data_IF_506064240308
#
_entry.id   IF_506064240308
#
_cell.length_a   1.000
_cell.length_b   1.000
_cell.length_c   1.000
_cell.angle_alpha   90.00
_cell.angle_beta   90.00
_cell.angle_gamma   90.00
#
_symmetry.space_group_name_H-M   'P 1'
#
loop_
_entity.id
_entity.type
_entity.pdbx_description
1 polymer ?
#
# COMPACT_ATOMS: atom_id res chain seq x y z
N UNK A 1 -2.75 -17.00 20.38
CA UNK A 1 -1.62 -16.86 19.56
C UNK A 1 -1.64 -15.48 18.45
N UNK A 2 -0.29 -14.75 17.87
CA UNK A 2 -1.01 -13.76 16.84
C UNK A 2 -1.47 -14.40 15.71
N UNK A 3 -2.11 -13.85 14.90
CA UNK A 3 -2.57 -14.33 13.75
C UNK A 3 -1.54 -13.97 12.35
N UNK A 4 -0.68 -13.15 12.69
CA UNK A 4 0.47 -13.01 11.43
C UNK A 4 1.69 -13.27 12.37
N UNK A 5 2.56 -14.09 12.01
CA UNK A 5 3.96 -14.15 11.97
C UNK A 5 4.95 -12.56 12.18
N UNK A 6 4.39 -11.76 11.43
CA UNK A 6 5.10 -10.65 11.59
C UNK A 6 4.42 -9.72 12.86
N UNK A 7 3.30 -9.91 13.58
CA UNK A 7 2.77 -9.55 15.04
C UNK A 7 3.40 -10.54 15.86
N UNK A 8 4.18 -11.67 16.08
CA UNK A 8 4.84 -12.51 17.21
C UNK A 8 5.06 -12.00 17.46
N UNK A 9 5.07 -11.76 19.13
CA UNK A 9 6.04 -11.45 20.03
C UNK A 9 7.10 -12.50 20.45
N UNK A 10 6.83 -13.41 20.01
CA UNK A 10 8.03 -14.53 20.27
C UNK A 10 8.64 -14.80 18.84
N UNK A 11 8.36 -14.57 17.91
CA UNK A 11 8.79 -15.12 16.48
C UNK A 11 9.00 -13.99 15.48
N UNK A 12 8.28 -13.16 15.80
CA UNK A 12 8.20 -12.04 14.52
C UNK A 12 10.07 -11.23 14.29
N UNK A 13 10.74 -11.02 15.39
CA UNK A 13 12.05 -11.43 15.31
C UNK A 13 12.80 -11.77 14.41
N UNK A 14 12.56 -13.47 13.83
CA UNK A 14 13.35 -13.88 13.09
C UNK A 14 13.22 -13.51 11.56
N UNK A 15 11.82 -12.89 11.55
CA UNK A 15 11.72 -12.36 9.94
C UNK A 15 11.11 -11.01 9.62
N UNK A 16 11.88 -10.25 10.84
CA UNK A 16 11.67 -8.87 10.92
C UNK A 16 11.64 -7.79 9.68
N UNK A 17 10.19 -7.51 9.44
CA UNK A 17 10.70 -6.54 7.74
C UNK A 17 11.34 -5.24 7.91
N UNK A 18 11.38 -5.15 9.25
CA UNK A 18 12.39 -3.83 9.53
C UNK A 18 10.79 -2.67 9.78
N UNK A 19 10.92 -1.60 9.12
CA UNK A 19 10.48 -0.56 8.87
C UNK A 19 9.24 -0.50 8.25
N UNK A 20 8.99 -1.53 7.51
CA UNK A 20 7.66 -2.16 6.57
C UNK A 20 6.58 -2.43 7.60
N UNK A 21 6.73 -2.98 8.16
CA UNK A 21 6.08 -3.35 9.49
C UNK A 21 4.60 -2.19 9.69
N UNK A 22 5.34 -1.35 9.89
CA UNK A 22 4.32 -0.09 10.71
C UNK A 22 3.08 -0.04 8.97
N UNK A 23 3.87 -0.12 8.04
CA UNK A 23 2.98 0.35 6.33
C UNK A 23 1.59 -0.38 6.43
N UNK A 24 1.57 -1.79 7.43
CA UNK A 24 0.65 -2.58 6.65
C UNK A 24 -0.12 -2.79 8.94
N UNK A 25 -0.42 -1.62 9.02
CA UNK A 25 -1.51 -1.59 10.26
C UNK A 25 -2.67 -1.14 10.15
N UNK A 26 -3.42 -1.42 10.97
CA UNK A 26 -5.11 -0.52 10.93
C UNK A 26 -4.32 1.15 10.89
N UNK A 27 -3.64 1.54 12.04
CA UNK A 27 -3.46 2.83 11.83
C UNK A 27 -2.66 3.72 10.34
N UNK A 28 -1.87 2.72 9.67
CA UNK A 28 -1.35 3.05 8.47
C UNK A 28 -2.19 3.24 7.46
N UNK A 29 -3.59 2.09 7.38
CA UNK A 29 -4.75 2.21 6.42
C UNK A 29 -5.70 3.26 6.70
N UNK A 30 -6.04 3.55 7.79
CA UNK A 30 -6.24 4.68 8.39
C UNK A 30 -6.51 5.97 7.92
N UNK A 31 -4.50 5.87 8.13
CA UNK A 31 -4.02 7.73 7.70
C UNK A 31 -3.98 7.56 6.22
N UNK A 32 -3.70 6.41 5.60
CA UNK A 32 -3.91 6.57 4.40
C UNK A 32 -5.37 7.05 3.58
N UNK A 33 -6.07 6.09 3.50
CA UNK A 33 -7.97 6.44 3.75
C UNK A 33 -7.79 7.97 3.82
N UNK A 34 -7.77 8.50 4.90
CA UNK A 34 -7.79 9.97 5.46
C UNK A 34 -7.52 10.89 4.28
N UNK A 35 -5.75 11.00 3.84
CA UNK A 35 -5.14 11.23 3.21
C UNK A 35 -5.73 11.36 1.79
N UNK A 36 -6.46 10.25 1.51
CA UNK A 36 -7.21 10.04 0.54
C UNK A 36 -8.70 10.98 0.21
N UNK A 37 -9.37 11.12 1.32
CA UNK A 37 -10.52 11.47 1.56
C UNK A 37 -10.39 13.44 1.22
N UNK A 38 -8.87 13.22 1.75
CA UNK A 38 -8.62 15.04 1.94
C UNK A 38 -8.07 15.32 0.13
N UNK A 39 -7.50 14.14 -0.23
CA UNK A 39 -6.96 14.72 -2.02
C UNK A 39 -8.15 14.55 -2.76
N UNK A 40 -9.33 13.93 -2.53
CA UNK A 40 -10.66 13.98 -3.57
C UNK A 40 -11.20 15.20 -3.19
N UNK A 41 -11.56 15.72 -1.88
CA UNK A 41 -12.18 16.96 -1.47
C UNK A 41 -11.65 18.12 -1.95
N UNK A 42 -9.99 17.99 -1.85
CA UNK A 42 -9.23 18.79 -2.52
C UNK A 42 -9.37 19.13 -4.46
N UNK A 43 -9.79 17.99 -4.58
CA UNK A 43 -9.79 18.48 -5.90
C UNK A 43 -11.03 18.56 -6.69
N UNK A 44 -12.15 18.14 -6.12
CA UNK A 44 -13.50 18.26 -6.12
C UNK A 44 -13.49 19.95 -5.26
N UNK A 45 -13.29 20.30 -4.96
CA UNK A 45 -13.30 21.85 -4.85
C UNK A 45 -12.36 23.03 -5.96
N UNK A 46 -11.38 22.35 -6.25
CA UNK A 46 -11.02 23.30 -7.06
C UNK A 46 -11.30 23.33 -8.64
N UNK A 47 -12.39 22.34 -8.58
CA UNK A 47 -13.75 22.01 -9.67
C UNK A 47 -14.92 22.73 -9.40
N UNK A 48 -15.06 22.95 -8.23
CA UNK A 48 -16.66 23.77 -7.89
C UNK A 48 -17.77 23.08 -7.72
N UNK A 49 -17.27 21.21 -7.05
CA UNK A 49 -18.37 20.41 -6.99
C UNK A 49 -18.56 20.50 -5.74
N UNK A 50 -17.50 20.65 -4.96
CA UNK A 50 -17.98 20.95 -3.38
C UNK A 50 -17.62 22.70 -3.02
N UNK A 51 -18.17 23.24 -2.77
CA UNK A 51 -17.53 24.92 -1.70
C UNK A 51 -16.30 24.79 -1.35
N UNK A 52 -15.19 25.58 -1.66
CA UNK A 52 -14.15 25.44 -1.74
C UNK A 52 -13.44 25.77 0.00
N UNK A 53 -14.44 26.51 0.52
CA UNK A 53 -14.41 26.28 2.18
C UNK A 53 -14.43 24.79 2.70
N UNK A 54 -15.10 23.92 2.17
CA UNK A 54 -15.87 23.07 2.79
C UNK A 54 -14.41 22.07 2.28
N UNK A 55 -13.86 21.85 0.97
CA UNK A 55 -12.74 21.30 0.68
C UNK A 55 -11.61 21.54 1.84
N UNK A 56 -11.35 23.09 1.70
CA UNK A 56 -10.30 23.21 2.55
C UNK A 56 -10.35 22.83 4.31
N UNK A 57 -12.17 22.84 4.93
CA UNK A 57 -12.05 22.44 6.06
C UNK A 57 -11.79 21.12 6.13
N UNK A 58 -12.02 19.91 5.04
CA UNK A 58 -12.02 18.67 5.04
C UNK A 58 -10.43 18.40 5.23
N UNK A 59 -9.92 19.39 3.77
CA UNK A 59 -8.03 19.04 3.84
C UNK A 59 -7.23 19.13 5.08
N UNK A 60 -8.59 20.58 6.38
CA UNK A 60 -7.11 20.66 7.36
C UNK A 60 -8.01 19.36 8.57
N UNK A 61 -8.91 18.64 8.61
CA UNK A 61 -9.74 17.87 9.41
C UNK A 61 -8.84 16.81 9.52
N UNK A 62 -8.44 16.23 7.69
CA UNK A 62 -7.77 15.24 7.47
C UNK A 62 -6.78 14.98 8.22
N UNK A 63 -5.89 15.81 8.03
CA UNK A 63 -4.30 15.91 8.89
C UNK A 63 -4.35 16.21 10.38
N UNK A 64 -4.97 16.94 11.29
CA UNK A 64 -5.76 17.25 12.59
C UNK A 64 -6.17 16.08 13.20
N UNK A 65 -7.41 15.60 12.64
CA UNK A 65 -8.47 13.96 13.40
C UNK A 65 -7.45 13.25 13.51
N UNK A 66 -7.59 12.06 14.72
CA UNK A 66 -6.69 10.99 15.16
C UNK A 66 -8.06 10.51 15.49
N UNK A 67 -8.53 9.34 14.42
CA UNK A 67 -9.26 7.90 14.64
C UNK A 67 -8.79 7.03 14.89
N UNK A 68 -9.28 6.08 15.90
CA UNK A 68 -8.92 5.13 16.51
C UNK A 68 -9.62 3.53 15.80
N UNK A 69 -8.80 2.71 14.77
CA UNK A 69 -9.17 2.03 14.46
C UNK A 69 -10.26 0.85 14.97
N UNK A 70 -10.00 0.74 16.24
CA UNK A 70 -10.74 0.16 17.35
C UNK A 70 -12.16 0.33 16.93
N UNK A 71 -12.31 1.84 16.86
CA UNK A 71 -13.99 2.26 16.94
C UNK A 71 -14.54 1.90 15.58
N UNK A 72 -13.99 1.15 14.46
CA UNK A 72 -14.12 1.36 13.51
C UNK A 72 -15.27 -0.05 13.01
N UNK A 73 -13.93 -1.04 13.91
CA UNK A 73 -14.71 -2.28 13.86
C UNK A 73 -15.79 -2.79 13.45
N UNK A 74 -17.19 -2.72 14.46
CA UNK A 74 -18.68 -2.98 14.40
C UNK A 74 -19.04 -2.32 12.88
N UNK A 75 -19.10 -1.85 12.73
CA UNK A 75 -19.58 -0.92 11.24
C UNK A 75 -18.46 -1.66 9.54
N UNK A 76 -17.40 -1.92 10.19
CA UNK A 76 -16.24 -2.77 9.17
C UNK A 76 -17.29 -4.36 9.11
N UNK A 77 -17.21 -5.08 10.37
CA UNK A 77 -17.62 -6.11 10.22
C UNK A 77 -19.06 -6.12 9.59
N UNK A 78 -20.53 -5.35 9.40
CA UNK A 78 -21.49 -5.04 8.99
C UNK A 78 -21.25 -5.07 7.53
N UNK A 79 -20.18 -3.83 7.02
CA UNK A 79 -20.04 -3.34 5.74
C UNK A 79 -19.51 -4.16 4.55
N UNK A 80 -18.38 -4.85 5.83
CA UNK A 80 -17.20 -5.39 4.24
C UNK A 80 -16.03 -4.83 4.06
N UNK A 81 -15.97 -3.15 5.03
CA UNK A 81 -15.35 -2.23 5.05
C UNK A 81 -15.57 -1.15 5.83
N UNK A 82 -14.05 -0.27 5.92
CA UNK A 82 -13.91 0.55 7.20
C UNK A 82 -14.28 1.61 6.75
N UNK A 83 -14.85 2.40 5.03
CA UNK A 83 -14.93 3.54 4.72
C UNK A 83 -16.00 4.20 5.08
N UNK A 84 -17.40 3.56 5.35
CA UNK A 84 -18.49 3.81 5.98
C UNK A 84 -18.52 4.64 7.03
N UNK A 85 -17.65 3.65 7.78
CA UNK A 85 -17.31 4.21 9.28
C UNK A 85 -16.02 5.24 9.61
N UNK A 86 -15.58 5.13 9.12
CA UNK A 86 -14.41 6.03 8.63
C UNK A 86 -15.38 7.66 8.33
N UNK A 87 -15.77 7.77 7.58
CA UNK A 87 -16.43 9.13 6.62
C UNK A 87 -17.25 9.21 8.36
N UNK A 88 -18.13 8.34 9.23
CA UNK A 88 -18.89 9.35 9.73
C UNK A 88 -17.84 9.54 10.88
N UNK A 89 -16.79 8.83 11.16
CA UNK A 89 -16.49 9.69 12.27
C UNK A 89 -15.67 10.32 11.65
N UNK A 90 -14.86 10.71 10.59
CA UNK A 90 -14.78 11.96 10.53
C UNK A 90 -15.18 13.18 10.43
N UNK A 91 -16.63 12.74 9.99
CA UNK A 91 -17.39 14.00 9.81
C UNK A 91 -18.10 14.33 11.26
N UNK A 92 -17.76 13.69 12.32
CA UNK A 92 -18.48 13.66 13.77
C UNK A 92 -17.32 14.36 14.25
N UNK A 93 -15.84 14.37 13.85
CA UNK A 93 -14.43 14.90 14.60
C UNK A 93 -14.48 16.21 14.21
N UNK A 94 -14.86 16.63 13.37
CA UNK A 94 -14.87 18.24 12.11
C UNK A 94 -15.61 18.86 13.11
N UNK A 95 -16.79 18.66 13.76
CA UNK A 95 -17.52 19.58 14.48
C UNK A 95 -17.96 20.77 13.48
N UNK A 96 -18.05 20.83 12.27
CA UNK A 96 -18.72 21.67 11.49
C UNK A 96 -19.66 20.66 10.48
N UNK A 97 -20.56 20.39 10.92
CA UNK A 97 -21.74 19.87 10.19
C UNK A 97 -21.82 20.90 8.55
N UNK A 98 -21.53 21.94 8.32
CA UNK A 98 -21.79 22.64 7.10
C UNK A 98 -21.04 22.12 6.11
N UNK A 99 -19.67 21.88 6.80
CA UNK A 99 -18.30 21.53 5.76
C UNK A 99 -19.16 19.70 5.93
N UNK A 100 -19.02 19.25 7.00
CA UNK A 100 -18.96 17.74 7.07
C UNK A 100 -19.96 16.68 6.21
N UNK A 101 -20.83 17.30 5.85
CA UNK A 101 -21.75 16.55 4.76
C UNK A 101 -21.07 16.31 3.30
N UNK A 102 -19.73 17.08 3.05
CA UNK A 102 -19.10 17.25 1.63
C UNK A 102 -18.22 16.23 1.62
N UNK A 103 -17.87 15.70 3.30
CA UNK A 103 -17.16 14.03 3.16
C UNK A 103 -17.58 12.90 2.66
N UNK A 104 -16.53 12.61 1.82
CA UNK A 104 -16.52 11.33 0.90
C UNK A 104 -18.23 11.82 -0.51
N UNK A 105 -17.77 12.89 -0.31
CA UNK A 105 -19.09 12.92 -1.11
C UNK A 105 -18.71 13.02 -2.83
N UNK A 106 -19.83 12.49 -3.42
CA UNK A 106 -19.49 11.67 -5.00
C UNK A 106 -18.35 10.41 -5.14
N UNK A 107 -18.20 9.77 -3.99
CA UNK A 107 -16.77 9.55 -4.27
C UNK A 107 -17.41 7.79 -3.89
N UNK A 108 -16.70 6.84 -4.77
CA UNK A 108 -16.73 5.07 -4.18
C UNK A 108 -15.96 4.93 -2.84
N UNK A 109 -16.70 4.03 -2.48
CA UNK A 109 -15.62 3.05 -1.07
C UNK A 109 -14.37 2.49 -1.85
N UNK A 110 -14.32 1.89 -3.03
CA UNK A 110 -13.16 1.01 -3.69
C UNK A 110 -12.47 2.15 -3.90
N UNK A 111 -12.59 3.80 -4.60
CA UNK A 111 -11.82 4.84 -4.61
C UNK A 111 -10.92 5.24 -3.43
N UNK A 112 -11.09 5.05 -2.25
CA UNK A 112 -10.98 5.44 -0.97
C UNK A 112 -9.83 4.06 -0.92
N UNK A 113 -10.57 2.97 -0.87
CA UNK A 113 -9.37 1.66 -0.54
C UNK A 113 -8.41 1.51 -1.09
N UNK A 114 -8.75 1.46 -2.52
CA UNK A 114 -7.49 1.33 -3.61
C UNK A 114 -6.72 2.24 -3.67
N UNK A 115 -6.91 3.29 -3.82
CA UNK A 115 -5.34 4.36 -3.37
C UNK A 115 -5.16 4.50 -2.05
N UNK A 116 -5.62 4.37 -1.04
CA UNK A 116 -4.71 4.04 0.04
C UNK A 116 -3.99 2.75 -0.01
N UNK A 117 -4.56 1.86 -0.79
CA UNK A 117 -3.10 0.33 -0.79
C UNK A 117 -2.15 0.95 -1.44
N UNK A 118 -2.71 1.58 -2.63
CA UNK A 118 -1.04 2.47 -3.68
C UNK A 118 -0.58 3.34 -2.61
N UNK A 119 -0.77 3.85 -1.72
CA UNK A 119 -0.18 4.90 -1.03
C UNK A 119 1.18 3.72 -0.34
N UNK A 120 0.10 3.38 0.17
CA UNK A 120 1.49 2.31 1.62
C UNK A 120 2.17 1.46 0.10
N UNK A 121 1.33 0.78 -0.88
CA UNK A 121 2.70 0.13 -1.94
C UNK A 121 3.67 0.94 -2.21
N UNK A 122 3.34 2.53 -2.63
CA UNK A 122 4.17 2.81 -2.97
C UNK A 122 5.65 3.27 -1.62
N UNK A 123 4.91 3.42 -0.46
CA UNK A 123 6.20 3.24 0.47
C UNK A 123 6.74 1.79 0.54
N UNK A 124 6.20 0.59 0.53
CA UNK A 124 6.82 -0.27 0.70
C UNK A 124 7.94 -0.81 -0.82
N UNK A 125 7.80 -0.30 -1.86
CA UNK A 125 8.36 -0.38 -3.18
C UNK A 125 9.83 1.05 -2.83
N UNK A 126 9.48 2.01 -2.37
CA UNK A 126 10.45 2.96 -1.58
C UNK A 126 11.52 2.17 -0.78
N UNK A 127 11.03 1.44 0.18
CA UNK A 127 11.86 0.99 0.98
C UNK A 127 12.87 -0.18 0.47
N UNK A 128 12.11 -0.54 -0.29
CA UNK A 128 12.82 -2.28 -0.96
C UNK A 128 13.90 -1.71 -2.25
N UNK A 129 13.36 -0.51 -2.80
CA UNK A 129 14.21 0.11 -3.67
C UNK A 129 15.97 0.78 -2.87
N UNK A 130 15.48 1.33 -1.50
CA UNK A 130 16.45 1.64 -0.91
C UNK A 130 17.54 0.32 -0.41
N UNK A 131 16.90 -0.61 0.28
CA UNK A 131 17.64 -1.76 0.37
C UNK A 131 18.31 -2.69 -0.77
N UNK A 132 17.34 -2.65 -1.65
CA UNK A 132 18.12 -3.42 -2.57
C UNK A 132 19.37 -2.23 -3.16
N UNK A 133 19.76 -1.13 -3.66
CA UNK A 133 20.57 -0.86 -3.70
C UNK A 133 21.62 -0.62 -2.86
N UNK A 134 21.39 -1.04 -1.72
CA UNK A 134 22.43 -1.23 -0.53
C UNK A 134 22.72 -2.35 -0.95
N UNK A 135 22.36 -3.13 -0.81
CA UNK A 135 22.52 -4.90 -1.20
C UNK A 135 23.48 -4.99 -2.42
N UNK A 136 23.19 -4.16 -3.27
CA UNK A 136 23.77 -4.22 -5.13
C UNK A 136 25.20 -3.91 -4.34
N UNK A 137 25.19 -2.44 -3.86
CA UNK A 137 26.88 -2.30 -3.65
C UNK A 137 27.16 -3.36 -3.00
N UNK A 138 27.11 -3.85 -1.58
CA UNK A 138 27.34 -4.42 -0.93
C UNK A 138 28.41 -5.60 -1.37
N UNK A 139 26.92 -6.06 -2.44
CA UNK A 139 27.42 -7.39 -3.33
C UNK A 139 29.16 -6.85 -4.10
N UNK A 140 28.99 -6.20 -5.02
CA UNK A 140 29.52 -5.58 -5.76
C UNK A 140 31.53 -5.32 -5.06
N UNK A 141 31.50 -4.50 -3.79
CA UNK A 141 32.17 -4.62 -2.91
C UNK A 141 33.13 -5.76 -2.51
N UNK A 142 32.01 -7.10 -2.30
CA UNK A 142 32.67 -8.03 -2.03
C UNK A 142 32.72 -9.31 -3.16
N UNK A 143 32.70 -8.51 -4.47
CA UNK A 143 33.06 -9.32 -5.52
C UNK A 143 31.93 -10.48 -6.25
N UNK A 144 30.70 -10.15 -5.89
CA UNK A 144 29.94 -11.26 -5.99
C UNK A 144 28.84 -10.11 -6.68
N UNK A 145 28.35 -11.11 -7.72
CA UNK A 145 27.77 -10.38 -9.17
C UNK A 145 25.97 -9.83 -8.49
N UNK A 146 26.02 -8.80 -8.37
CA UNK A 146 24.99 -7.66 -8.19
C UNK A 146 23.59 -8.08 -9.69
N UNK A 147 23.98 -8.69 -10.72
CA UNK A 147 22.90 -8.71 -11.95
C UNK A 147 21.61 -8.53 -11.48
N UNK A 148 21.46 -10.02 -11.01
CA UNK A 148 19.62 -9.58 -10.67
C UNK A 148 19.04 -8.66 -9.76
N UNK A 149 20.03 -8.12 -9.19
CA UNK A 149 19.46 -6.89 -8.14
C UNK A 149 18.99 -6.01 -9.43
N UNK A 150 19.98 -5.58 -10.07
CA UNK A 150 20.20 -4.40 -10.39
C UNK A 150 19.06 -4.44 -11.84
N UNK A 151 18.96 -6.12 -12.58
CA UNK A 151 17.62 -6.25 -13.05
C UNK A 151 16.32 -5.99 -12.57
N UNK A 152 15.91 -6.46 -10.84
CA UNK A 152 14.95 -6.09 -9.93
C UNK A 152 15.06 -4.37 -10.20
N UNK A 153 15.72 -3.48 -9.88
CA UNK A 153 15.85 -2.34 -9.81
C UNK A 153 15.52 -1.67 -11.39
N UNK A 154 15.87 -2.10 -12.03
CA UNK A 154 15.51 -1.64 -13.51
C UNK A 154 13.88 -1.78 -13.90
N UNK A 155 13.21 -2.70 -13.35
CA UNK A 155 11.80 -3.00 -13.87
C UNK A 155 11.28 -2.42 -13.11
N UNK A 156 11.86 -1.25 -11.86
CA UNK A 156 10.74 -1.02 -10.91
C UNK A 156 10.64 0.82 -11.78
N UNK A 157 10.54 1.27 -12.15
CA UNK A 157 10.28 2.69 -12.50
C UNK A 157 9.29 2.21 -13.84
N UNK A 158 9.20 0.94 -14.58
CA UNK A 158 7.80 0.81 -15.26
C UNK A 158 7.07 -0.21 -14.56
N UNK A 159 7.12 -0.50 -13.20
CA UNK A 159 6.05 -1.44 -12.68
C UNK A 159 5.57 0.25 -11.50
N UNK A 160 6.46 1.47 -11.29
CA UNK A 160 5.60 2.33 -10.62
C UNK A 160 4.64 3.36 -11.48
N UNK A 161 5.20 3.61 -12.89
CA UNK A 161 4.84 4.20 -14.12
C UNK A 161 3.27 3.38 -14.08
N UNK A 162 3.26 2.18 -14.50
CA UNK A 162 2.11 1.36 -15.01
C UNK A 162 1.16 1.02 -13.62
N UNK A 163 1.75 0.65 -12.82
CA UNK A 163 0.51 0.05 -11.51
C UNK A 163 0.74 0.54 -10.33
N UNK A 164 1.21 1.76 -10.18
CA UNK A 164 0.73 2.75 -8.67
C UNK A 164 0.15 3.80 -9.35
N UNK A 165 -1.29 3.78 -9.26
CA UNK A 165 -2.39 4.44 -9.72
C UNK A 165 -3.27 4.91 -9.17
N UNK A 166 -3.89 5.82 -9.10
CA UNK A 166 -4.98 6.19 -7.94
C UNK A 166 -6.48 5.70 -8.82
N UNK A 167 -7.25 5.38 -7.73
CA UNK A 167 -8.50 4.98 -8.11
C UNK A 167 -9.41 6.31 -7.96
N UNK A 168 -10.54 6.47 -8.78
CA UNK A 168 -11.45 7.43 -8.83
C UNK A 168 -12.25 6.54 -10.02
N UNK A 169 -13.45 5.74 -10.07
CA UNK A 169 -14.51 6.12 -10.59
C UNK A 169 -15.99 6.99 -10.47
N UNK A 170 -15.50 7.01 -9.06
CA UNK A 170 -16.81 8.30 -8.73
C UNK A 170 -18.11 7.59 -8.76
N UNK A 171 -19.06 8.14 -7.88
CA UNK A 171 -20.61 7.66 -8.11
C UNK A 171 -21.26 8.70 -9.16
N UNK A 172 -21.33 7.67 -10.22
CA UNK A 172 -22.27 8.59 -11.37
C UNK A 172 -23.78 8.74 -11.53
N UNK A 173 -24.01 8.58 -10.01
CA UNK A 173 -24.93 9.88 -9.77
C UNK A 173 -24.84 10.76 -9.21
N UNK A 174 -23.93 11.13 -9.03
CA UNK A 174 -23.36 12.60 -7.92
C UNK A 174 -22.49 13.41 -8.83
N UNK A 175 -21.26 12.53 -9.30
CA UNK A 175 -20.11 13.46 -10.23
C UNK A 175 -20.60 13.12 -11.44
N UNK A 176 -20.69 14.10 -12.38
CA UNK A 176 -21.22 14.20 -13.66
C UNK A 176 -19.52 13.82 -14.77
N UNK A 177 -20.35 12.38 -15.33
CA UNK A 177 -19.11 11.64 -16.03
C UNK A 177 -18.03 12.49 -16.52
N UNK A 178 -18.39 14.06 -17.60
CA UNK A 178 -17.48 14.73 -17.87
C UNK A 178 -15.97 15.21 -16.85
N UNK A 179 -16.37 15.40 -16.01
CA UNK A 179 -15.28 15.91 -15.14
C UNK A 179 -14.49 14.96 -14.27
N UNK A 180 -14.65 13.74 -14.82
CA UNK A 180 -13.94 12.24 -13.38
C UNK A 180 -12.77 12.46 -14.13
N UNK A 181 -12.21 12.56 -15.56
CA UNK A 181 -10.82 12.31 -16.11
C UNK A 181 -9.90 13.68 -15.27
N UNK A 182 -10.65 14.91 -14.91
CA UNK A 182 -9.37 16.24 -14.31
C UNK A 182 -9.46 15.73 -12.86
N UNK A 183 -10.57 15.11 -12.15
CA UNK A 183 -10.62 14.62 -10.57
C UNK A 183 -9.60 13.48 -10.41
N UNK A 184 -9.35 13.00 -11.32
CA UNK A 184 -8.43 11.43 -11.18
C UNK A 184 -6.50 12.22 -11.65
N UNK A 185 -6.95 13.21 -12.82
CA UNK A 185 -5.65 13.56 -12.94
C UNK A 185 -5.19 14.43 -11.81
N UNK A 186 -6.05 15.19 -10.87
CA UNK A 186 -5.49 15.91 -10.38
C UNK A 186 -5.17 14.97 -8.93
N UNK A 187 -5.88 13.92 -8.85
CA UNK A 187 -5.56 13.23 -7.51
C UNK A 187 -3.98 12.45 -7.59
N UNK A 188 -4.30 11.60 -8.83
CA UNK A 188 -2.78 11.36 -9.35
C UNK A 188 -1.51 12.50 -9.49
N UNK A 189 -1.89 13.77 -9.64
CA UNK A 189 -0.57 14.88 -8.93
C UNK A 189 -0.70 14.79 -7.90
N UNK A 190 -1.95 15.42 -6.78
CA UNK A 190 -1.85 15.33 -5.42
C UNK A 190 -1.05 14.77 -4.51
N UNK A 191 -1.19 13.54 -5.05
CA UNK A 191 -0.77 11.94 -4.50
C UNK A 191 0.72 11.34 -4.67
N UNK A 192 0.95 12.21 -5.93
CA UNK A 192 2.30 11.13 -6.47
C UNK A 192 1.72 10.03 -6.96
N UNK A 193 1.15 9.68 -7.47
CA UNK A 193 0.70 8.39 -8.23
C UNK A 193 0.22 8.80 -9.44
N UNK A 194 0.30 7.32 -10.35
CA UNK A 194 0.19 7.61 -11.76
C UNK A 194 -1.51 7.77 -12.02
N UNK A 195 -1.90 8.41 -13.08
CA UNK A 195 -3.60 8.52 -13.78
C UNK A 195 -3.65 7.24 -14.51
N UNK A 196 -4.51 6.02 -14.38
CA UNK A 196 -4.51 5.25 -15.16
C UNK A 196 -5.40 5.35 -16.60
N UNK A 197 -5.87 7.00 -16.61
CA UNK A 197 -7.08 7.30 -17.51
C UNK A 197 -8.21 6.39 -17.75
N UNK A 198 -8.77 5.59 -16.33
CA UNK A 198 -9.56 4.32 -16.39
C UNK A 198 -9.76 4.28 -15.45
N UNK A 199 -11.40 3.51 -15.13
CA UNK A 199 -11.61 2.58 -14.11
C UNK A 199 -11.12 1.53 -13.79
N UNK A 200 -10.77 0.56 -13.16
CA UNK A 200 -9.27 -0.60 -12.89
C UNK A 200 -10.04 -0.83 -11.59
N UNK A 201 -11.63 -1.05 -11.01
CA UNK A 201 -12.34 -1.71 -9.81
C UNK A 201 -11.96 -2.77 -9.90
N UNK A 202 -12.35 -3.38 -11.51
CA UNK A 202 -12.49 -5.00 -11.28
C UNK A 202 -11.16 -5.36 -11.91
N UNK A 203 -10.56 -4.36 -12.88
CA UNK A 203 -8.98 -4.98 -13.39
C UNK A 203 -8.23 -4.75 -13.03
N UNK A 204 -7.38 -6.04 -11.61
CA UNK A 204 -6.12 -6.20 -10.63
C UNK A 204 -5.00 -6.55 -11.39
N UNK A 205 -5.12 -6.41 -12.33
CA UNK A 205 -3.46 -6.41 -13.36
C UNK A 205 -1.80 -5.80 -12.82
N UNK A 206 -2.59 -4.19 -12.68
CA UNK A 206 -1.55 -4.13 -11.95
C UNK A 206 -1.01 -4.21 -10.37
N UNK A 207 -2.11 -4.92 -9.73
CA UNK A 207 -1.87 -5.01 -8.21
C UNK A 207 -0.84 -6.58 -8.69
N UNK A 208 -1.67 -7.83 -9.68
CA UNK A 208 -0.63 -8.71 -9.84
C UNK A 208 0.83 -8.55 -10.15
N UNK A 209 0.90 -7.34 -10.93
CA UNK A 209 2.35 -7.22 -11.42
C UNK A 209 3.51 -6.48 -10.18
N UNK A 210 2.41 -5.55 -9.06
CA UNK A 210 3.39 -5.46 -8.13
C UNK A 210 3.45 -7.10 -7.46
N UNK A 211 2.75 -7.19 -6.90
CA UNK A 211 2.48 -9.10 -5.87
C UNK A 211 3.88 -9.72 -6.49
N UNK A 212 3.48 -9.98 -7.96
CA UNK A 212 4.96 -10.59 -8.54
C UNK A 212 6.20 -9.87 -8.32
N UNK A 213 6.50 -8.57 -8.83
CA UNK A 213 7.84 -8.01 -8.88
C UNK A 213 7.91 -8.04 -7.14
N UNK A 214 7.43 -8.14 -5.94
CA UNK A 214 7.91 -8.73 -4.47
C UNK A 214 8.29 -9.95 -4.63
N UNK A 215 7.33 -10.72 -4.97
CA UNK A 215 7.31 -12.61 -4.76
C UNK A 215 8.88 -12.56 -5.69
N UNK A 216 9.43 -11.80 -6.78
CA UNK A 216 10.17 -11.95 -7.77
C UNK A 216 11.42 -11.69 -6.56
N UNK A 217 11.45 -10.13 -5.88
CA UNK A 217 12.51 -9.97 -4.95
C UNK A 217 12.73 -11.02 -3.74
N UNK A 218 11.79 -11.76 -3.34
CA UNK A 218 12.09 -12.80 -2.36
C UNK A 218 13.06 -13.69 -2.91
N UNK A 219 12.52 -14.00 -4.11
CA UNK A 219 12.88 -15.59 -5.07
C UNK A 219 14.26 -14.85 -5.13
N UNK A 220 14.73 -13.96 -5.84
CA UNK A 220 16.13 -13.46 -5.82
C UNK A 220 17.14 -13.48 -4.55
N UNK A 221 16.69 -12.48 -3.60
CA UNK A 221 17.06 -12.89 -2.32
C UNK A 221 17.52 -13.86 -2.01
N UNK A 222 16.56 -15.06 -1.86
CA UNK A 222 16.79 -16.36 -1.15
C UNK A 222 18.42 -17.23 -1.84
N UNK A 223 17.92 -16.97 -3.23
CA UNK A 223 18.93 -17.79 -4.09
C UNK A 223 20.47 -17.32 -3.56
N UNK A 224 20.83 -16.04 -3.54
CA UNK A 224 22.14 -15.09 -3.16
C UNK A 224 22.19 -15.27 -1.92
N UNK A 225 21.42 -16.01 -0.77
CA UNK A 225 21.27 -16.01 0.57
C UNK A 225 22.09 -17.63 0.64
N UNK A 226 21.79 -18.47 -0.47
CA UNK A 226 21.94 -19.74 0.07
C UNK A 226 23.78 -20.36 -0.80
N UNK A 227 24.78 -19.31 0.09
CA UNK A 227 26.05 -19.72 -0.16
C UNK A 227 26.57 -20.47 1.11
N UNK A 228 27.17 -21.37 0.91
CA UNK A 228 27.14 -22.42 1.92
C UNK A 228 27.52 -22.50 3.14
N UNK A 229 26.99 -22.81 4.00
CA UNK A 229 27.24 -23.19 5.51
C UNK A 229 26.16 -23.24 6.51
N UNK A 230 24.93 -22.25 6.30
CA UNK A 230 23.75 -22.40 7.01
C UNK A 230 22.81 -21.74 6.43
N UNK A 231 21.73 -22.06 5.54
CA UNK A 231 20.83 -21.60 4.77
C UNK A 231 19.99 -21.39 5.76
N UNK A 232 19.66 -20.15 5.84
CA UNK A 232 18.60 -19.65 6.61
C UNK A 232 17.13 -20.04 6.44
N UNK A 233 16.34 -21.28 7.42
CA UNK A 233 15.20 -21.97 7.30
C UNK A 233 13.94 -21.01 7.27
N UNK A 234 14.34 -20.41 7.82
CA UNK A 234 13.07 -19.24 8.10
C UNK A 234 12.90 -18.34 6.94
N UNK A 235 13.70 -17.62 5.95
CA UNK A 235 13.42 -17.36 4.98
C UNK A 235 13.02 -17.91 3.81
N UNK A 236 13.44 -19.17 3.69
CA UNK A 236 12.95 -19.43 2.93
C UNK A 236 11.56 -20.22 2.94
N UNK A 237 10.97 -20.89 4.26
CA UNK A 237 9.89 -20.99 4.93
C UNK A 237 8.42 -19.77 3.98
N UNK A 238 9.35 -19.25 4.57
CA UNK A 238 8.43 -17.01 4.49
C UNK A 238 8.57 -17.16 3.23
N UNK A 239 9.52 -17.30 2.16
CA UNK A 239 9.54 -17.55 0.58
C UNK A 239 8.44 -18.27 -0.03
N UNK A 240 8.46 -19.72 0.62
CA UNK A 240 7.41 -20.43 -0.20
C UNK A 240 6.20 -20.38 0.60
N UNK A 241 5.82 -19.72 1.42
CA UNK A 241 4.87 -19.09 1.95
C UNK A 241 4.35 -18.08 1.18
N UNK A 242 5.04 -16.96 0.66
CA UNK A 242 4.28 -16.00 -0.02
C UNK A 242 4.30 -16.57 -1.15
N UNK A 243 4.81 -17.44 -1.55
CA UNK A 243 4.47 -17.85 -3.00
C UNK A 243 3.01 -18.43 -3.22
N UNK A 244 2.78 -19.23 -2.56
CA UNK A 244 1.27 -19.78 -2.36
C UNK A 244 0.49 -18.87 -2.10
N UNK A 245 0.78 -17.74 -1.14
CA UNK A 245 -0.21 -16.83 -1.45
C UNK A 245 -0.46 -15.78 -2.63
N UNK A 246 0.60 -15.39 -3.43
CA UNK A 246 0.59 -15.03 -4.84
C UNK A 246 -0.25 -15.76 -5.87
N UNK A 247 -0.49 -17.24 -5.53
CA UNK A 247 -1.73 -18.04 -6.23
C UNK A 247 -2.98 -17.45 -5.52
N UNK A 248 -3.11 -17.54 -4.36
CA UNK A 248 -4.05 -17.28 -3.68
C UNK A 248 -4.87 -15.79 -3.95
N UNK A 249 -4.51 -15.18 -4.31
CA UNK A 249 -4.82 -13.43 -4.73
C UNK A 249 -4.87 -13.03 -6.29
N UNK A 250 -4.43 -14.06 -7.31
CA UNK A 250 -4.60 -14.50 -8.51
C UNK A 250 -5.99 -14.88 -9.09
N UNK A 251 -6.06 -15.72 -8.07
CA UNK A 251 -7.32 -16.95 -8.92
C UNK A 251 -8.71 -17.02 -7.54
N UNK A 252 -8.39 -16.37 -6.41
CA UNK A 252 -9.41 -15.69 -5.67
C UNK A 252 -10.07 -15.21 -5.60
N UNK A 253 -11.53 -14.67 -4.79
CA UNK A 253 -11.92 -13.06 -4.99
C UNK A 253 -11.31 -12.12 -4.39
N UNK A 254 -11.39 -10.87 -4.60
CA UNK A 254 -10.77 -9.67 -4.43
C UNK A 254 -10.63 -9.56 -3.44
N UNK A 255 -11.00 -9.98 -1.98
CA UNK A 255 -11.36 -9.81 -0.81
C UNK A 255 -8.82 -11.21 -0.36
N UNK A 256 -9.01 -11.73 -1.23
CA UNK A 256 -7.55 -12.27 -1.22
C UNK A 256 -6.68 -11.31 -0.87
N UNK A 257 -6.61 -9.75 -1.79
CA UNK A 257 -5.65 -9.16 -1.63
C UNK A 257 -5.87 -8.29 -0.25
N UNK A 258 -6.67 -8.43 0.58
CA UNK A 258 -6.42 -7.50 2.00
C UNK A 258 -5.71 -8.69 2.88
N UNK A 259 -5.82 -9.98 2.62
CA UNK A 259 -5.77 -10.79 3.42
C UNK A 259 -4.03 -11.61 3.08
N UNK A 260 -3.62 -11.20 1.92
CA UNK A 260 -2.53 -12.07 0.97
C UNK A 260 -1.60 -10.91 1.01
N UNK A 261 -2.01 -10.14 0.04
CA UNK A 261 -0.79 -8.84 -0.08
C UNK A 261 -0.07 -8.41 0.85
N UNK A 262 0.00 -7.71 2.36
CA UNK A 262 0.58 -7.64 3.53
C UNK A 262 1.20 -8.97 3.43
N UNK A 263 1.03 -9.85 3.83
CA UNK A 263 2.03 -11.04 3.90
C UNK A 263 3.13 -10.81 2.64
N UNK A 264 2.47 -11.14 1.74
CA UNK A 264 3.54 -11.13 0.75
C UNK A 264 4.94 -10.01 0.39
N UNK A 265 4.51 -8.63 0.55
CA UNK A 265 4.78 -7.64 0.43
C UNK A 265 5.73 -7.31 2.35
N UNK A 266 5.07 -7.73 3.23
CA UNK A 266 6.46 -7.90 4.73
C UNK A 266 7.33 -8.87 4.25
N UNK A 267 6.82 -10.40 3.05
CA UNK A 267 8.19 -11.08 3.14
C UNK A 267 9.35 -10.54 2.37
N UNK A 268 8.65 -10.01 1.04
CA UNK A 268 9.84 -9.15 0.50
C UNK A 268 10.63 -8.06 1.42
N UNK A 269 10.03 -7.56 2.22
CA UNK A 269 10.52 -6.73 2.83
C UNK A 269 11.91 -7.33 4.35
N UNK A 270 11.10 -8.37 4.53
CA UNK A 270 12.02 -9.07 5.90
C UNK A 270 13.23 -9.92 5.03
N UNK A 271 12.82 -10.39 4.00
CA UNK A 271 14.50 -11.43 3.25
C UNK A 271 15.05 -10.15 3.10
N UNK A 272 14.70 -9.20 2.24
CA UNK A 272 15.54 -8.16 1.90
C UNK A 272 16.34 -7.20 2.91
N UNK A 273 15.45 -6.99 4.46
CA UNK A 273 15.80 -6.69 5.99
C UNK A 273 17.29 -7.71 6.36
N UNK A 274 16.91 -9.13 6.14
CA UNK A 274 17.95 -10.06 6.60
C UNK A 274 18.92 -10.21 5.62
N UNK A 275 19.06 -10.01 4.38
CA UNK A 275 20.20 -10.05 3.12
C UNK A 275 20.89 -9.01 3.57
N UNK A 276 20.60 -7.74 3.70
CA UNK A 276 21.27 -6.40 4.09
C UNK A 276 21.89 -6.49 5.55
N UNK A 277 21.27 -7.16 6.25
CA UNK A 277 21.97 -6.86 7.52
C UNK A 277 22.89 -8.37 7.61
N UNK A 278 23.27 -9.66 6.68
CA UNK A 278 24.22 -10.24 6.68
C UNK A 278 24.98 -10.10 6.28
N UNK A 279 24.90 -8.93 4.94
CA UNK A 279 26.15 -8.24 4.02
C UNK A 279 27.12 -7.10 4.94
N UNK A 280 26.49 -6.85 5.64
CA UNK A 280 26.94 -5.67 7.01
C UNK A 280 28.09 -6.18 7.47
N UNK A 281 28.82 -5.51 8.28
CA UNK A 281 29.85 -5.96 9.06
C UNK A 281 29.01 -5.94 10.34
N UNK A 282 29.76 -6.89 11.36
CA UNK A 282 28.79 -6.71 12.68
C UNK A 282 29.62 -5.67 13.43
N UNK A 283 28.13 -5.02 14.31
CA UNK A 283 28.14 -4.01 14.90
C UNK A 283 29.43 -4.09 16.17
#
# INVERSE_FOLDING_TARGET
MAASLFDSQLYGSLVSPGDAGRLFSDSAEVRAMLLVLGAIAKAQGARDLIPAESAAAIGRAVVEVAIDPSALRKETARKGTPVPALVAALRSEMNAPEHAQFVNWGTAVQDVTDTALMLRLRQILNLLEADLKLIADLLTKKGISSSAIVSLLGALPDLRASCLCVSFSGDLEAVPANVLPDIRAALAEGLALADPKRDWHNDREGIYHIIDWLQNCSDTLIILSNTEEEPNPQLRALTLQSRALVSTVKTGPQFAELLCLPHIALSACATTYAIRKSLQPPE
#
